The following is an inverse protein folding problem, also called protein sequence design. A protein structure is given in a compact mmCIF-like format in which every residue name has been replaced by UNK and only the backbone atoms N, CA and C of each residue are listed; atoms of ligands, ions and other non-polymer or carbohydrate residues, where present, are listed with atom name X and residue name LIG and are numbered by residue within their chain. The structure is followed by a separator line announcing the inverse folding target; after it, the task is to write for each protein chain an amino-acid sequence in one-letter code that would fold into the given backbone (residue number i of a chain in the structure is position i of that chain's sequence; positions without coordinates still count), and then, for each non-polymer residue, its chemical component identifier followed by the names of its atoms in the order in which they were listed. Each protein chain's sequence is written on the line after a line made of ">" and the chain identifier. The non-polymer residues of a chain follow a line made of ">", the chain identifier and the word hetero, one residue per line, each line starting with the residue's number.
data_IF_789310496114
#
_entry.id   IF_789310496114
#
_cell.length_a   1.000
_cell.length_b   1.000
_cell.length_c   1.000
_cell.angle_alpha   90.00
_cell.angle_beta   90.00
_cell.angle_gamma   90.00
#
_symmetry.space_group_name_H-M   'P 1'
#
loop_
_entity.id
_entity.type
_entity.pdbx_description
1 polymer ?
#
# COMPACT_ATOMS: atom_id res chain seq x y z
N UNK A 1 -14.93 -1.05 9.43
CA UNK A 1 -13.96 -1.55 8.65
C UNK A 1 -13.53 -0.86 7.68
N UNK A 2 -14.33 0.73 7.54
CA UNK A 2 -13.73 1.87 7.03
C UNK A 2 -12.17 2.28 7.15
N UNK A 3 -11.90 2.09 8.02
CA UNK A 3 -10.40 2.94 8.61
C UNK A 3 -9.42 2.25 8.68
N UNK A 4 -9.59 0.32 8.16
CA UNK A 4 -8.90 -0.45 8.39
C UNK A 4 -8.69 -0.77 6.69
N UNK A 5 -8.24 -0.65 5.30
CA UNK A 5 -8.27 -0.55 4.10
C UNK A 5 -7.38 -0.47 3.48
N UNK A 6 -7.34 -1.13 2.10
CA UNK A 6 -6.60 -0.68 0.85
C UNK A 6 -7.40 -0.37 -0.20
N UNK A 7 -7.11 0.99 -0.68
CA UNK A 7 -7.98 1.44 -2.11
C UNK A 7 -7.40 1.41 -3.54
N UNK A 8 -7.16 0.21 -4.39
CA UNK A 8 -6.30 0.58 -5.22
C UNK A 8 -7.27 1.77 -6.62
N UNK A 9 -6.57 2.51 -6.77
CA UNK A 9 -6.75 3.13 -8.33
C UNK A 9 -5.61 2.65 -9.09
N UNK A 10 -6.02 2.33 -10.63
CA UNK A 10 -4.83 1.74 -11.30
C UNK A 10 -5.27 3.42 -12.26
N UNK A 11 -3.57 3.89 -12.79
CA UNK A 11 -3.07 4.89 -13.05
C UNK A 11 -2.26 4.41 -14.15
N UNK A 12 -2.01 3.47 -14.26
CA UNK A 12 -1.89 3.24 -15.89
C UNK A 12 -1.42 1.60 -16.13
N UNK A 13 -1.65 0.72 -17.63
CA UNK A 13 -2.00 -0.49 -17.70
C UNK A 13 -0.92 -0.72 -19.15
N UNK A 14 -0.16 -1.35 -19.48
CA UNK A 14 0.25 -2.04 -20.66
C UNK A 14 -0.02 -3.69 -20.81
N UNK A 15 0.23 -4.12 -21.71
CA UNK A 15 -0.12 -5.93 -21.71
C UNK A 15 0.49 -6.57 -20.82
N UNK A 16 1.98 -6.34 -20.28
CA UNK A 16 3.23 -7.27 -19.01
C UNK A 16 2.95 -6.35 -17.58
N UNK A 17 2.26 -5.23 -17.88
CA UNK A 17 2.36 -3.72 -16.39
C UNK A 17 1.46 -3.32 -16.37
N UNK A 18 1.36 -2.82 -14.93
CA UNK A 18 0.27 -2.12 -14.38
C UNK A 18 0.72 -1.23 -13.45
N UNK A 19 0.17 -0.08 -13.38
CA UNK A 19 0.56 0.78 -12.14
C UNK A 19 -0.41 1.21 -11.51
N UNK A 20 -0.68 0.94 -10.12
CA UNK A 20 -1.27 1.23 -8.92
C UNK A 20 -1.02 1.82 -8.02
N UNK A 21 -1.60 2.96 -7.92
CA UNK A 21 -1.75 4.27 -6.66
C UNK A 21 -2.71 3.36 -5.70
N UNK A 22 -2.21 3.07 -4.53
CA UNK A 22 -2.93 2.66 -3.32
C UNK A 22 -2.67 3.99 -2.52
N UNK A 23 -4.18 3.60 -1.83
CA UNK A 23 -4.14 4.70 -0.55
C UNK A 23 -4.42 3.39 0.76
N UNK A 24 -3.66 3.56 1.29
CA UNK A 24 -4.04 2.41 2.62
C UNK A 24 -3.96 2.87 4.36
N UNK A 25 -5.15 2.96 4.51
CA UNK A 25 -5.62 3.50 5.71
C UNK A 25 -5.47 2.37 6.85
N UNK A 26 -5.18 2.68 8.14
CA UNK A 26 -5.01 1.70 9.60
C UNK A 26 -5.50 2.40 10.60
N UNK A 27 -5.77 1.49 11.60
CA UNK A 27 -5.76 1.87 13.02
C UNK A 27 -5.41 1.24 13.88
N UNK A 28 -4.54 1.71 14.99
CA UNK A 28 -4.00 1.37 15.81
C UNK A 28 -5.37 0.21 17.02
N UNK A 29 -5.09 -0.32 18.30
CA UNK A 29 -5.55 -0.32 19.39
C UNK A 29 -5.69 0.60 20.00
N UNK A 30 -4.49 1.50 19.91
CA UNK A 30 -4.85 2.74 20.62
C UNK A 30 -5.29 3.96 20.34
N UNK A 31 -5.70 3.92 19.21
CA UNK A 31 -6.60 4.40 18.34
C UNK A 31 -6.07 5.41 17.05
N UNK A 32 -4.43 5.63 17.38
CA UNK A 32 -3.80 6.06 16.32
C UNK A 32 -4.30 5.93 14.58
N UNK A 33 -4.30 6.39 13.66
CA UNK A 33 -4.58 6.21 12.19
C UNK A 33 -3.34 6.64 11.39
N UNK A 34 -3.37 5.84 10.17
CA UNK A 34 -2.66 5.83 9.23
C UNK A 34 -3.07 5.93 7.99
N UNK A 35 -3.15 7.08 7.10
CA UNK A 35 -3.49 7.50 5.65
C UNK A 35 -2.14 7.60 4.76
N UNK A 36 -1.90 6.28 4.47
CA UNK A 36 -0.58 7.01 3.37
C UNK A 36 -0.83 6.36 1.57
N UNK A 37 -0.24 6.78 0.82
CA UNK A 37 -0.04 6.52 -0.59
C UNK A 37 1.19 5.98 -1.04
N UNK A 38 1.14 4.86 -1.48
CA UNK A 38 1.89 4.29 -2.48
C UNK A 38 1.78 4.09 -3.92
N UNK A 39 2.82 3.69 -4.28
CA UNK A 39 2.65 3.30 -6.13
C UNK A 39 3.21 2.36 -6.16
N UNK A 40 2.35 1.27 -6.77
CA UNK A 40 2.62 -0.27 -6.98
C UNK A 40 2.70 -0.34 -8.62
N UNK A 41 3.83 -0.84 -8.75
CA UNK A 41 4.40 -0.97 -10.35
C UNK A 41 4.25 -2.86 -10.36
N UNK A 42 3.70 -3.27 -11.24
CA UNK A 42 3.63 -4.83 -11.22
C UNK A 42 3.61 -5.42 -12.77
N UNK A 43 4.59 -6.43 -12.52
CA UNK A 43 5.00 -6.54 -13.98
C UNK A 43 4.22 -8.53 -13.99
N UNK A 44 4.32 -8.39 -15.19
CA UNK A 44 2.96 -9.70 -15.72
C UNK A 44 3.69 -10.68 -16.20
N UNK A 45 3.93 -11.59 -16.37
CA UNK A 45 4.58 -12.69 -17.35
C UNK A 45 3.36 -14.30 -17.30
N UNK A 46 3.39 -14.66 -18.32
CA UNK A 46 2.47 -15.66 -18.64
C UNK A 46 0.83 -15.62 -18.11
N UNK A 47 0.39 -14.21 -18.27
CA UNK A 47 -0.84 -13.81 -17.36
C UNK A 47 -0.83 -13.94 -15.85
N UNK A 48 0.89 -13.86 -14.93
CA UNK A 48 0.76 -14.52 -13.38
C UNK A 48 1.77 -12.99 -13.20
N UNK A 49 1.51 -12.94 -12.05
CA UNK A 49 2.70 -11.57 -11.11
C UNK A 49 4.01 -11.85 -10.98
N UNK A 50 4.53 -11.40 -11.90
CA UNK A 50 6.18 -11.86 -12.09
C UNK A 50 6.90 -11.01 -11.03
N UNK A 51 6.88 -9.84 -10.96
CA UNK A 51 7.70 -8.67 -9.73
C UNK A 51 6.20 -7.85 -9.24
N UNK A 52 6.03 -7.02 -7.95
CA UNK A 52 5.87 -6.09 -7.36
C UNK A 52 6.64 -4.77 -6.91
N UNK A 53 6.92 -3.98 -6.82
CA UNK A 53 7.65 -3.00 -6.52
C UNK A 53 6.66 -2.04 -5.94
N UNK A 54 7.43 -1.36 -4.91
CA UNK A 54 6.36 0.04 -4.19
C UNK A 54 7.47 0.86 -4.38
N UNK A 55 7.09 2.12 -4.16
CA UNK A 55 7.43 3.46 -4.65
C UNK A 55 6.76 4.41 -4.07
N UNK A 56 7.71 5.73 -3.57
CA UNK A 56 7.57 6.65 -2.90
C UNK A 56 6.69 6.52 -1.60
N UNK A 57 7.07 5.27 -1.00
CA UNK A 57 6.39 4.95 0.15
C UNK A 57 6.99 5.72 1.41
N UNK A 58 6.47 6.25 2.17
CA UNK A 58 6.82 7.28 3.87
C UNK A 58 7.20 5.98 4.85
N UNK A 59 7.94 5.29 4.52
CA UNK A 59 8.92 4.38 5.56
C UNK A 59 8.78 4.79 6.74
N UNK A 60 9.36 5.98 7.19
CA UNK A 60 9.04 6.74 8.26
C UNK A 60 7.64 6.82 9.43
N UNK A 61 6.77 7.71 8.40
CA UNK A 61 5.52 7.35 8.93
C UNK A 61 4.74 5.94 9.61
N UNK A 62 4.86 4.97 8.04
CA UNK A 62 5.04 3.56 8.29
C UNK A 62 5.48 3.22 9.63
N UNK A 63 6.51 3.42 9.85
CA UNK A 63 7.33 2.64 10.93
C UNK A 63 6.87 3.12 12.68
N UNK A 64 6.78 4.84 12.27
CA UNK A 64 5.76 5.05 13.65
C UNK A 64 4.59 4.05 14.23
N UNK A 65 3.80 4.10 12.80
CA UNK A 65 2.53 3.63 13.02
C UNK A 65 2.52 2.25 13.60
N UNK A 66 3.45 1.32 12.60
CA UNK A 66 3.60 -0.26 13.27
C UNK A 66 3.97 -0.35 14.35
N UNK A 67 4.86 0.60 14.89
CA UNK A 67 5.61 0.46 16.73
C UNK A 67 4.80 1.10 17.53
N UNK A 68 3.57 2.13 17.15
CA UNK A 68 2.71 2.25 17.89
C UNK A 68 1.32 1.00 18.05
N UNK A 69 0.94 0.73 16.38
CA UNK A 69 0.52 -0.80 16.52
C UNK A 69 0.85 -1.98 17.51
N UNK A 70 1.80 -2.15 17.66
CA UNK A 70 2.43 -3.35 18.40
C UNK A 70 2.44 -3.14 19.42
N UNK A 71 2.87 -1.59 20.31
CA UNK A 71 2.62 -1.67 22.22
C UNK A 71 1.18 -2.21 22.31
N UNK A 72 1.50 -2.91 23.32
CA UNK A 72 0.16 -3.55 24.00
C UNK A 72 0.10 -2.19 25.28
#
# INVERSE_FOLDING_TARGET
>A
ETERRMDPRVVAAGEDEGVVLWRQRGVSPSGEQFDGEVLGLYQLRDGKLARAQMFYFDTVAVANFLKMATSR
#
